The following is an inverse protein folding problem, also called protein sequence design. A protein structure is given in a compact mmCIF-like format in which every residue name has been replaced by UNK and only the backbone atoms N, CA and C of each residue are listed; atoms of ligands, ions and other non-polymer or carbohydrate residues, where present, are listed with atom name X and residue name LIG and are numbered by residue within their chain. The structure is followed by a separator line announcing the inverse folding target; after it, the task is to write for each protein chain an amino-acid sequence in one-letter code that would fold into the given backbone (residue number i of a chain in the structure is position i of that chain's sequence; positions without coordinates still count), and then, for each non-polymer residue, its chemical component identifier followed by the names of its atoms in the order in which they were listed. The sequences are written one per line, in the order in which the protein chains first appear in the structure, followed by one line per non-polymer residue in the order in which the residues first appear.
data_IF_263602992241
#
_entry.id   IF_263602992241
#
_cell.length_a   1.000
_cell.length_b   1.000
_cell.length_c   1.000
_cell.angle_alpha   90.00
_cell.angle_beta   90.00
_cell.angle_gamma   90.00
#
_symmetry.space_group_name_H-M   'P 1'
#
loop_
_entity.id
_entity.type
_entity.pdbx_description
1 polymer ?
#
# COMPACT_ATOMS: atom_id res chain seq x y z
N UNK A 1 -12.58 4.46 -17.32
CA UNK A 1 -11.47 3.88 -17.34
C UNK A 1 -11.58 2.13 -18.36
N UNK A 2 -12.77 1.52 -17.93
CA UNK A 2 -12.95 0.11 -18.51
C UNK A 2 -12.99 0.22 -19.71
N UNK A 3 -13.54 0.86 -20.64
CA UNK A 3 -13.79 0.75 -22.19
C UNK A 3 -12.24 1.41 -22.84
N UNK A 4 -11.24 2.29 -22.14
CA UNK A 4 -9.81 2.33 -22.57
C UNK A 4 -9.34 0.96 -22.56
N UNK A 5 -9.00 -0.01 -21.42
CA UNK A 5 -8.53 -1.13 -21.24
C UNK A 5 -8.74 -1.77 -22.12
N UNK A 6 -10.04 -1.97 -22.07
CA UNK A 6 -11.02 -3.31 -22.86
C UNK A 6 -10.47 -2.97 -24.68
N UNK A 7 -10.33 -1.21 -24.94
CA UNK A 7 -10.08 -1.24 -26.34
C UNK A 7 -8.19 -1.70 -26.87
N UNK A 8 -7.65 -1.40 -25.53
CA UNK A 8 -6.21 -1.53 -26.15
C UNK A 8 -5.92 -2.72 -25.90
N UNK A 9 -6.73 -3.62 -24.74
CA UNK A 9 -6.34 -5.44 -25.08
C UNK A 9 -6.75 -6.26 -25.98
N UNK A 10 -8.13 -5.56 -26.94
CA UNK A 10 -8.48 -6.28 -28.18
C UNK A 10 -7.84 -5.76 -29.23
N UNK A 11 -6.79 -4.61 -29.25
CA UNK A 11 -5.81 -4.50 -30.31
C UNK A 11 -4.75 -5.05 -30.09
N UNK A 12 -4.33 -5.54 -28.83
CA UNK A 12 -3.25 -6.35 -28.56
C UNK A 12 -3.14 -7.75 -28.59
N UNK A 13 -3.95 -8.06 -29.27
CA UNK A 13 -4.35 -9.75 -29.84
C UNK A 13 -3.17 -10.68 -29.45
N UNK A 14 -2.19 -10.26 -29.43
CA UNK A 14 -0.61 -11.43 -29.70
C UNK A 14 0.14 -11.02 -28.14
N UNK A 15 0.52 -11.73 -27.58
CA UNK A 15 1.35 -11.42 -26.41
C UNK A 15 2.54 -10.69 -27.35
N UNK A 16 3.01 -9.68 -26.27
CA UNK A 16 4.18 -9.44 -27.49
C UNK A 16 5.14 -8.93 -26.30
N UNK A 17 6.14 -9.86 -26.59
CA UNK A 17 7.53 -9.34 -25.64
C UNK A 17 8.33 -7.59 -25.57
N UNK A 18 7.82 -6.78 -26.13
CA UNK A 18 8.22 -5.36 -25.85
C UNK A 18 7.58 -4.62 -25.14
N UNK A 19 6.43 -4.71 -24.35
CA UNK A 19 5.62 -3.88 -23.44
C UNK A 19 5.11 -4.60 -22.67
N UNK A 20 5.52 -3.95 -20.91
CA UNK A 20 4.85 -5.02 -19.82
C UNK A 20 3.90 -3.53 -19.30
N UNK A 21 2.51 -4.26 -19.18
CA UNK A 21 1.55 -3.08 -18.83
C UNK A 21 1.34 -3.42 -17.26
N UNK A 22 1.39 -2.71 -16.22
CA UNK A 22 1.13 -2.62 -14.78
C UNK A 22 0.11 -1.64 -14.72
N UNK A 23 -1.17 -2.56 -13.53
CA UNK A 23 -2.10 -1.68 -13.59
C UNK A 23 -1.99 -1.98 -12.29
N UNK A 24 -2.81 -0.89 -11.43
CA UNK A 24 -2.90 -0.67 -9.86
C UNK A 24 -4.25 -0.04 -9.73
N UNK A 25 -5.20 -1.36 -8.83
CA UNK A 25 -6.42 -0.79 -8.23
C UNK A 25 -6.57 -1.09 -6.98
N UNK A 26 -7.36 -0.23 -6.56
CA UNK A 26 -7.72 -0.54 -5.04
C UNK A 26 -8.95 -1.02 -5.08
N UNK A 27 -9.61 -1.72 -6.06
CA UNK A 27 -10.76 -2.40 -6.30
C UNK A 27 -10.48 -3.52 -7.14
N UNK A 28 -10.17 -5.05 -6.74
CA UNK A 28 -9.37 -6.31 -7.28
C UNK A 28 -11.56 -6.56 -8.27
N UNK A 29 -12.33 -5.95 -7.82
CA UNK A 29 -13.83 -7.02 -8.25
C UNK A 29 -13.90 -6.25 -9.71
N UNK A 30 -13.35 -4.81 -9.93
CA UNK A 30 -13.81 -4.43 -10.97
C UNK A 30 -13.13 -4.60 -11.97
N UNK A 31 -12.20 -5.41 -12.42
CA UNK A 31 -11.56 -6.60 -13.36
C UNK A 31 -12.58 -7.07 -13.74
N UNK A 32 -12.73 -7.01 -15.26
CA UNK A 32 -13.90 -7.87 -15.98
C UNK A 32 -12.71 -9.34 -16.23
N UNK A 33 -13.94 -10.10 -16.38
CA UNK A 33 -13.01 -11.49 -16.36
C UNK A 33 -12.04 -11.63 -17.18
N UNK A 34 -12.34 -11.30 -18.53
CA UNK A 34 -11.37 -11.36 -19.45
C UNK A 34 -10.22 -10.65 -19.39
N UNK A 35 -10.09 -10.05 -18.30
CA UNK A 35 -8.90 -9.14 -18.57
C UNK A 35 -7.62 -10.09 -17.34
N UNK A 36 -8.53 -10.76 -16.40
CA UNK A 36 -8.13 -12.03 -15.00
C UNK A 36 -7.92 -12.96 -15.88
N UNK A 37 -8.07 -13.58 -16.97
CA UNK A 37 -7.64 -14.50 -18.00
C UNK A 37 -6.66 -14.37 -18.51
N UNK A 38 -5.94 -13.20 -18.80
CA UNK A 38 -4.37 -12.43 -19.56
C UNK A 38 -3.94 -12.17 -18.80
N UNK A 39 -3.83 -11.72 -17.71
CA UNK A 39 -3.15 -11.38 -16.33
C UNK A 39 -2.25 -12.33 -15.98
N UNK A 40 -0.71 -12.58 -16.20
CA UNK A 40 -0.13 -13.24 -15.95
C UNK A 40 0.46 -13.71 -14.28
N UNK A 41 0.42 -12.51 -13.74
CA UNK A 41 0.66 -12.39 -12.02
C UNK A 41 0.07 -11.28 -11.87
N UNK A 42 -0.69 -11.48 -11.03
CA UNK A 42 -1.59 -10.57 -9.82
C UNK A 42 -0.73 -10.29 -8.10
N UNK A 43 -0.70 -9.26 -7.82
CA UNK A 43 0.24 -8.98 -7.07
C UNK A 43 -0.79 -8.33 -6.02
N UNK A 44 -1.32 -8.70 -4.99
CA UNK A 44 -1.76 -8.17 -3.66
C UNK A 44 -1.29 -7.27 -3.00
N UNK A 45 -1.64 -6.08 -2.48
CA UNK A 45 -0.38 -5.21 -1.79
C UNK A 45 -1.55 -5.46 -0.44
N UNK A 46 -1.10 -5.99 0.87
CA UNK A 46 -1.62 -5.82 2.01
C UNK A 46 -1.31 -4.71 2.80
N UNK A 47 -2.28 -4.57 3.45
CA UNK A 47 -1.80 -2.95 4.33
C UNK A 47 -0.52 -3.44 5.29
N UNK A 48 0.41 -2.42 5.30
CA UNK A 48 1.69 -2.84 6.30
C UNK A 48 1.99 -2.59 7.28
N UNK A 49 1.73 -4.13 8.32
CA UNK A 49 2.29 -4.28 9.59
C UNK A 49 2.98 -3.36 10.55
N UNK A 50 3.10 -3.79 12.01
CA UNK A 50 3.72 -2.80 12.44
C UNK A 50 4.95 -2.80 12.00
N UNK A 51 5.73 -4.02 12.24
CA UNK A 51 7.46 -3.96 11.89
C UNK A 51 7.75 -3.23 10.42
N UNK A 52 6.84 -3.66 9.48
CA UNK A 52 7.01 -2.93 8.06
C UNK A 52 6.76 -1.80 7.84
N UNK A 53 6.29 -0.55 8.88
CA UNK A 53 5.90 0.41 8.88
C UNK A 53 7.77 0.74 9.79
N UNK A 54 7.67 -0.02 10.55
CA UNK A 54 9.33 0.93 11.50
C UNK A 54 10.16 0.30 10.40
N UNK A 55 10.58 -0.53 9.63
CA UNK A 55 11.03 -0.30 8.16
C UNK A 55 11.29 0.69 7.64
N UNK A 56 10.48 0.77 7.00
CA UNK A 56 10.56 2.04 6.05
C UNK A 56 10.68 3.57 6.46
N UNK A 57 10.46 3.38 8.23
CA UNK A 57 10.44 4.54 8.78
C UNK A 57 11.95 4.86 8.90
N UNK A 58 12.78 3.39 9.21
CA UNK A 58 13.95 3.46 9.30
C UNK A 58 14.37 3.82 7.63
N UNK A 59 14.31 3.71 7.08
CA UNK A 59 14.24 3.45 5.63
C UNK A 59 14.74 4.99 5.34
N UNK A 60 13.16 5.91 5.08
CA UNK A 60 13.47 7.10 5.25
C UNK A 60 14.14 8.00 5.95
N UNK A 61 14.24 8.06 7.59
CA UNK A 61 14.92 8.34 7.93
C UNK A 61 16.71 8.17 7.19
N UNK A 62 17.27 7.08 7.17
CA UNK A 62 18.37 6.45 6.42
C UNK A 62 18.71 7.76 5.23
N UNK A 63 17.75 7.56 4.31
CA UNK A 63 17.51 8.74 3.05
C UNK A 63 17.37 10.25 3.59
N UNK A 64 17.21 10.86 4.68
CA UNK A 64 17.08 11.74 4.72
C UNK A 64 18.38 12.20 5.35
N UNK A 65 19.36 11.08 6.04
CA UNK A 65 20.32 11.54 6.73
C UNK A 65 21.36 12.08 5.29
N UNK A 66 22.57 13.02 5.63
CA UNK A 66 23.21 13.81 4.80
C UNK A 66 24.45 12.67 4.82
N UNK A 67 24.80 11.60 5.55
CA UNK A 67 25.61 10.54 5.15
C UNK A 67 25.17 9.25 4.99
N UNK A 68 23.76 9.14 4.55
CA UNK A 68 23.08 7.86 4.09
C UNK A 68 23.62 6.73 4.72
N UNK A 69 23.65 7.06 6.84
CA UNK A 69 23.94 5.80 7.29
C UNK A 69 23.09 5.89 8.61
N UNK A 70 22.37 4.85 8.48
CA UNK A 70 21.65 4.69 9.40
C UNK A 70 22.18 3.97 11.31
N UNK A 71 22.24 5.64 11.78
CA UNK A 71 22.86 5.43 13.29
C UNK A 71 22.06 4.71 14.00
N UNK A 72 22.40 3.98 15.13
CA UNK A 72 21.50 3.32 16.16
C UNK A 72 20.28 4.34 16.70
N UNK A 73 20.89 5.71 17.10
CA UNK A 73 20.03 6.77 17.63
C UNK A 73 19.12 6.90 17.01
N UNK A 74 19.06 6.66 15.27
CA UNK A 74 18.05 7.06 14.80
C UNK A 74 16.96 6.10 14.53
N UNK A 75 17.36 4.78 14.53
CA UNK A 75 16.32 4.01 15.02
C UNK A 75 15.68 3.95 16.65
N UNK A 76 16.21 4.17 17.39
CA UNK A 76 15.47 4.35 18.98
C UNK A 76 14.62 5.53 18.70
N UNK A 77 14.91 6.91 17.96
CA UNK A 77 13.91 8.04 18.14
C UNK A 77 12.90 7.58 17.15
N UNK A 78 12.91 6.82 15.96
CA UNK A 78 11.89 6.59 15.10
C UNK A 78 11.35 5.65 16.01
N UNK A 79 11.64 4.77 16.56
CA UNK A 79 10.95 3.55 17.45
C UNK A 79 9.97 4.15 18.66
N UNK A 80 10.56 5.33 19.05
CA UNK A 80 10.02 5.99 20.34
C UNK A 80 8.37 6.86 20.02
N UNK A 81 9.27 7.16 18.52
CA UNK A 81 8.24 8.34 17.86
C UNK A 81 6.62 7.25 17.37
N UNK A 82 6.97 6.44 16.98
CA UNK A 82 6.12 5.47 16.33
C UNK A 82 5.20 5.15 17.75
N UNK A 83 5.81 4.57 18.62
CA UNK A 83 5.27 4.26 20.05
C UNK A 83 4.14 5.40 20.41
N UNK A 84 4.70 6.58 20.31
CA UNK A 84 3.92 7.82 20.84
C UNK A 84 2.75 8.20 19.73
N UNK A 85 3.44 7.92 18.57
CA UNK A 85 2.08 7.89 17.09
C UNK A 85 0.92 6.95 17.03
N UNK A 86 1.38 5.61 17.66
CA UNK A 86 0.50 4.93 18.14
C UNK A 86 -0.29 5.26 19.16
N UNK A 87 0.22 5.52 20.14
CA UNK A 87 -0.56 5.65 21.55
C UNK A 87 -1.70 7.20 21.06
N UNK A 88 -1.28 7.55 20.58
CA UNK A 88 -2.27 9.13 20.15
C UNK A 88 -3.54 8.48 19.22
N UNK A 89 -2.85 7.75 18.59
CA UNK A 89 -3.65 7.08 17.17
C UNK A 89 -4.99 5.97 18.53
N UNK A 90 -4.35 5.47 19.13
CA UNK A 90 -5.18 4.39 20.33
C UNK A 90 -6.27 5.37 20.71
N UNK A 91 -5.63 6.57 21.32
CA UNK A 91 -6.36 7.13 22.45
C UNK A 91 -7.75 7.95 21.08
N UNK A 92 -7.15 8.46 20.09
CA UNK A 92 -7.80 9.32 18.84
C UNK A 92 -9.16 7.91 18.70
N UNK A 93 -8.84 6.32 18.16
CA UNK A 93 -9.89 5.62 17.92
C UNK A 93 -10.50 5.55 19.27
N UNK A 94 -10.46 5.86 20.24
CA UNK A 94 -11.06 5.48 21.73
C UNK A 94 -11.92 6.73 21.84
N UNK A 95 -12.17 7.86 21.21
CA UNK A 95 -12.41 9.02 21.16
C UNK A 95 -13.38 9.13 20.05
N UNK A 96 -13.36 8.44 18.69
CA UNK A 96 -13.94 8.09 17.54
C UNK A 96 -15.04 7.32 17.50
N UNK A 97 -15.22 6.52 18.62
CA UNK A 97 -16.49 5.54 18.28
C UNK A 97 -17.85 6.45 19.07
N UNK A 98 -18.33 6.77 18.30
CA UNK A 98 -19.77 7.28 18.66
C UNK A 98 -20.39 5.46 18.89
N UNK A 99 -21.31 6.35 19.65
CA UNK A 99 -21.93 5.46 19.98
C UNK A 99 -23.26 4.74 18.95
N UNK A 100 -22.50 3.91 18.10
CA UNK A 100 -23.39 3.18 17.43
C UNK A 100 -24.04 1.24 18.22
N UNK A 101 -24.55 1.87 19.58
CA UNK A 101 -25.28 0.45 20.34
C UNK A 101 -26.31 0.97 20.60
N UNK A 102 -27.26 1.59 19.79
CA UNK A 102 -28.69 1.37 20.15
C UNK A 102 -28.95 1.97 18.75
N UNK A 103 -29.73 0.28 18.41
CA UNK A 103 -30.56 0.73 17.14
C UNK A 103 -30.89 -1.50 17.18
N UNK A 104 -31.14 -1.74 18.40
CA UNK A 104 -32.11 -3.01 18.27
C UNK A 104 -33.17 -3.31 19.28
#
# INVERSE_FOLDING_TARGET
MRAMLNAFLYRTGEQSRKYMLIVASNQPEQFHWAVNDRLDELVEFDLPKQAERELFGWQASAYASEDGVLAVEMIDKNTAETLRQHERKMKWLASEKPSCETAV
#
